data_IF_428915401882
#
_entry.id   IF_428915401882
#
_cell.length_a   1.000
_cell.length_b   1.000
_cell.length_c   1.000
_cell.angle_alpha   90.00
_cell.angle_beta   90.00
_cell.angle_gamma   90.00
#
_symmetry.space_group_name_H-M   'P 1'
#
loop_
_entity.id
_entity.type
_entity.pdbx_description
1 polymer ?
#
# COMPACT_ATOMS: atom_id res chain seq x y z
N UNK A 1 -9.19 -17.96 -24.51
CA UNK A 1 -10.05 -16.32 -24.77
C UNK A 1 -8.89 -15.24 -24.02
N UNK A 2 -7.93 -14.96 -24.29
CA UNK A 2 -7.20 -13.41 -23.01
C UNK A 2 -8.00 -12.62 -23.19
N UNK A 3 -9.12 -11.95 -22.52
CA UNK A 3 -10.02 -10.94 -21.92
C UNK A 3 -8.84 -9.86 -21.98
N UNK A 4 -8.35 -9.04 -22.81
CA UNK A 4 -7.57 -7.90 -22.28
C UNK A 4 -7.39 -7.10 -20.99
N UNK A 5 -7.21 -7.06 -19.94
CA UNK A 5 -7.51 -6.43 -19.14
C UNK A 5 -7.39 -4.81 -19.30
N UNK A 6 -8.22 -4.22 -19.05
CA UNK A 6 -8.10 -2.63 -19.18
C UNK A 6 -6.40 -1.88 -18.65
N UNK A 7 -6.08 -1.54 -19.75
CA UNK A 7 -4.63 -0.73 -19.94
C UNK A 7 -4.86 -0.04 -18.32
N UNK A 8 -4.07 -0.52 -17.09
CA UNK A 8 -4.09 -0.38 -15.98
C UNK A 8 -2.17 0.91 -15.51
N UNK A 9 -2.60 1.75 -14.99
CA UNK A 9 -1.25 2.57 -14.39
C UNK A 9 -0.15 1.03 -14.44
N UNK A 10 1.01 1.24 -14.83
CA UNK A 10 2.49 0.27 -14.55
C UNK A 10 2.74 0.21 -13.01
N UNK A 11 2.26 0.93 -12.28
CA UNK A 11 2.56 0.88 -10.41
C UNK A 11 0.88 0.31 -9.87
N UNK A 12 -0.01 0.15 -10.90
CA UNK A 12 -0.40 -0.98 -10.21
C UNK A 12 -0.35 -2.47 -10.84
N UNK A 13 -0.89 -3.26 -9.85
CA UNK A 13 -0.65 -4.69 -9.89
C UNK A 13 -1.98 -4.95 -10.26
N UNK A 14 -1.49 -6.18 -11.41
CA UNK A 14 -3.18 -6.48 -12.40
C UNK A 14 -4.10 -7.40 -11.26
N UNK A 15 -3.03 -8.47 -10.56
CA UNK A 15 -3.80 -9.19 -9.86
C UNK A 15 -4.15 -8.47 -8.23
N UNK A 16 -3.56 -7.31 -7.72
CA UNK A 16 -4.03 -7.14 -6.54
C UNK A 16 -5.30 -6.06 -7.09
N UNK A 17 -5.15 -5.71 -8.38
CA UNK A 17 -7.11 -4.98 -8.09
C UNK A 17 -7.89 -5.62 -9.01
N UNK A 18 -7.37 -6.93 -9.16
CA UNK A 18 -8.98 -7.92 -9.27
C UNK A 18 -9.38 -8.34 -8.43
N UNK A 19 -8.01 -9.16 -7.10
CA UNK A 19 -8.54 -8.79 -5.97
C UNK A 19 -9.36 -8.43 -4.98
N UNK A 20 -9.23 -7.19 -5.11
CA UNK A 20 -10.09 -5.57 -4.52
C UNK A 20 -11.37 -5.75 -5.32
N UNK A 21 -11.07 -5.61 -6.83
CA UNK A 21 -12.52 -5.63 -7.31
C UNK A 21 -13.71 -7.05 -6.49
N UNK A 22 -12.97 -8.47 -6.71
CA UNK A 22 -13.55 -9.19 -6.02
C UNK A 22 -14.30 -8.91 -5.12
N UNK A 23 -13.77 -8.46 -3.94
CA UNK A 23 -13.66 -8.01 -2.58
C UNK A 23 -15.18 -7.39 -2.47
N UNK A 24 -14.90 -6.21 -3.18
CA UNK A 24 -15.51 -4.90 -3.36
C UNK A 24 -17.17 -5.12 -3.70
N UNK A 25 -16.74 -6.28 -4.79
CA UNK A 25 -18.70 -6.44 -5.53
C UNK A 25 -18.89 -7.66 -4.16
N UNK A 26 -18.15 -7.97 -3.47
CA UNK A 26 -18.89 -9.61 -2.81
C UNK A 26 -18.94 -9.55 -1.16
N UNK A 27 -17.95 -8.53 -0.33
CA UNK A 27 -17.98 -8.04 0.53
C UNK A 27 -18.40 -6.65 1.15
N UNK A 28 -19.70 -5.70 1.31
CA UNK A 28 -19.80 -5.01 1.33
C UNK A 28 -18.95 -4.30 3.06
N UNK A 29 -18.57 -5.05 3.82
CA UNK A 29 -18.44 -4.75 5.37
C UNK A 29 -16.67 -5.25 5.62
N UNK A 30 -16.07 -5.29 4.94
CA UNK A 30 -14.78 -5.81 5.55
C UNK A 30 -13.39 -5.04 4.90
N UNK A 31 -13.68 -3.27 4.17
CA UNK A 31 -12.69 -2.82 4.64
C UNK A 31 -12.01 -1.89 5.77
N UNK A 32 -12.72 -2.06 6.65
CA UNK A 32 -11.91 -0.91 7.57
C UNK A 32 -11.21 -1.88 8.61
N UNK A 33 -11.14 -2.92 8.57
CA UNK A 33 -10.38 -3.60 9.25
C UNK A 33 -8.98 -3.98 8.90
N UNK A 34 -9.32 -3.82 7.56
CA UNK A 34 -7.63 -3.87 6.70
C UNK A 34 -6.85 -2.58 7.11
N UNK A 35 -7.55 -2.07 6.45
CA UNK A 35 -7.41 0.30 6.95
C UNK A 35 -6.83 0.13 8.47
N UNK A 36 -7.29 -0.34 9.13
CA UNK A 36 -7.14 -0.01 11.04
C UNK A 36 -6.04 -0.63 10.90
N UNK A 37 -5.77 -2.03 10.72
CA UNK A 37 -4.61 -3.03 10.58
C UNK A 37 -2.87 -1.83 10.10
N UNK A 38 -2.99 -1.62 8.90
CA UNK A 38 -2.59 -0.55 8.00
C UNK A 38 -2.05 0.43 8.80
N UNK A 39 -3.39 1.05 9.19
CA UNK A 39 -2.78 2.44 10.01
C UNK A 39 -1.91 2.30 11.55
N UNK A 40 -1.81 0.73 11.86
CA UNK A 40 -1.54 0.76 13.05
C UNK A 40 -0.20 0.10 12.71
N UNK A 41 -0.21 -0.37 12.21
CA UNK A 41 1.30 -1.11 11.40
C UNK A 41 2.28 0.27 11.09
N UNK A 42 1.97 1.24 10.20
CA UNK A 42 2.50 2.09 9.90
C UNK A 42 2.62 2.86 10.90
N UNK A 43 1.86 3.21 11.77
CA UNK A 43 2.26 3.99 13.22
C UNK A 43 3.74 3.48 14.14
N UNK A 44 3.41 2.25 14.27
CA UNK A 44 4.31 1.34 15.49
C UNK A 44 5.69 1.27 14.50
N UNK A 45 5.36 1.29 13.32
CA UNK A 45 7.02 0.70 12.15
C UNK A 45 7.79 1.83 12.20
N UNK A 46 7.06 3.14 11.70
CA UNK A 46 7.24 4.40 11.70
C UNK A 46 8.36 4.51 13.38
N UNK A 47 7.57 4.28 14.25
CA UNK A 47 7.84 5.03 15.59
C UNK A 47 9.31 4.35 15.77
N UNK A 48 9.36 3.15 15.73
CA UNK A 48 9.77 1.88 16.60
C UNK A 48 11.38 2.23 15.35
N UNK A 49 11.08 2.58 13.95
CA UNK A 49 12.15 3.04 13.15
C UNK A 49 13.09 4.34 13.57
N UNK A 50 11.97 5.58 13.81
CA UNK A 50 12.55 6.27 13.62
C UNK A 50 13.49 6.38 15.72
N UNK A 51 12.84 5.93 16.57
CA UNK A 51 13.32 5.99 18.01
C UNK A 51 14.41 4.80 17.57
N UNK A 52 14.35 3.82 17.07
CA UNK A 52 15.81 3.04 16.71
C UNK A 52 16.95 3.84 15.75
N UNK A 53 16.77 4.50 15.08
CA UNK A 53 17.46 5.58 13.95
C UNK A 53 18.08 6.56 15.00
N UNK A 54 17.55 7.30 15.61
CA UNK A 54 18.07 8.40 16.95
C UNK A 54 18.87 7.55 17.91
N UNK A 55 18.61 6.16 18.45
CA UNK A 55 19.33 5.56 19.33
C UNK A 55 20.60 4.95 18.66
N UNK A 56 20.77 4.59 17.69
CA UNK A 56 22.00 4.30 16.90
C UNK A 56 22.79 5.19 16.68
N UNK A 57 22.37 6.47 16.51
CA UNK A 57 23.58 7.74 15.85
C UNK A 57 23.50 8.04 17.35
N UNK A 58 22.96 7.75 18.23
CA UNK A 58 23.44 7.89 19.78
C UNK A 58 24.31 7.51 20.15
N UNK A 59 24.17 6.45 20.32
CA UNK A 59 25.49 5.48 20.45
C UNK A 59 26.67 5.37 19.76
N UNK A 60 26.78 6.37 18.73
CA UNK A 60 28.01 6.80 17.90
C UNK A 60 28.23 5.70 16.53
N UNK A 61 27.08 5.59 16.16
CA UNK A 61 27.11 4.56 14.63
C UNK A 61 27.45 5.39 13.87
N UNK A 62 27.77 4.79 12.53
CA UNK A 62 27.67 5.35 11.04
C UNK A 62 26.28 6.46 10.52
N UNK A 63 26.31 8.09 10.82
CA UNK A 63 25.33 8.67 10.13
C UNK A 63 24.94 8.47 9.12
N UNK A 64 26.41 7.90 8.13
CA UNK A 64 25.68 7.54 6.72
C UNK A 64 25.11 6.67 6.66
N UNK A 65 25.82 5.34 6.59
CA UNK A 65 25.26 4.21 6.79
C UNK A 65 23.88 3.98 7.74
N UNK A 66 23.88 4.27 8.48
CA UNK A 66 22.21 4.34 9.27
C UNK A 66 21.08 5.12 9.03
N UNK A 67 21.59 6.31 8.70
CA UNK A 67 20.53 7.25 7.62
C UNK A 67 20.06 6.48 6.76
N UNK A 68 20.99 6.34 5.66
CA UNK A 68 21.26 5.02 4.44
C UNK A 68 19.83 4.15 4.74
N UNK A 69 20.41 3.38 6.04
CA UNK A 69 19.63 2.48 5.30
C UNK A 69 17.98 2.37 6.22
N UNK A 70 18.01 3.53 7.38
CA UNK A 70 17.09 3.80 7.85
C UNK A 70 15.90 4.37 6.82
N UNK A 71 16.10 5.33 5.68
CA UNK A 71 15.53 5.99 4.93
C UNK A 71 14.85 4.51 3.86
N UNK A 72 15.86 3.74 3.14
CA UNK A 72 15.41 2.66 2.70
C UNK A 72 14.42 1.68 3.33
N UNK A 73 14.43 1.51 4.25
CA UNK A 73 13.27 0.86 5.18
C UNK A 73 11.86 1.78 5.25
N UNK A 74 12.44 2.96 5.11
CA UNK A 74 11.04 3.59 5.03
C UNK A 74 10.45 4.00 3.98
N UNK A 75 11.60 3.96 2.68
CA UNK A 75 10.55 4.25 1.39
C UNK A 75 9.95 2.75 1.10
N UNK A 76 10.91 1.22 1.11
CA UNK A 76 10.47 -0.16 0.65
C UNK A 76 9.03 0.13 2.25
N UNK A 77 8.56 0.26 2.94
CA UNK A 77 7.64 -0.15 3.60
C UNK A 77 6.51 0.60 3.53
N UNK A 78 6.29 2.14 3.61
CA UNK A 78 5.48 2.99 2.98
C UNK A 78 5.33 2.98 1.03
N UNK A 79 5.96 2.56 0.35
CA UNK A 79 6.01 2.44 -0.92
C UNK A 79 5.09 1.04 -1.59
N UNK A 80 5.07 -0.05 -0.44
CA UNK A 80 4.34 -1.10 -0.50
C UNK A 80 2.95 -0.81 -0.28
N UNK A 81 2.52 -0.18 0.66
CA UNK A 81 1.58 0.02 1.16
C UNK A 81 0.83 1.43 0.67
N UNK A 82 1.61 2.24 -0.24
CA UNK A 82 1.08 3.24 -1.34
C UNK A 82 0.37 2.20 -2.36
N UNK A 83 1.62 1.19 -2.94
CA UNK A 83 1.20 0.36 -4.15
C UNK A 83 -0.26 0.21 -4.08
N UNK A 84 -0.89 -0.44 -3.00
CA UNK A 84 -1.40 -1.40 -2.26
C UNK A 84 -2.65 -0.78 -2.21
N UNK A 85 -2.51 0.71 -1.70
CA UNK A 85 -3.75 1.98 -1.61
C UNK A 85 -4.08 1.73 -3.05
N UNK A 86 -2.87 2.03 -3.91
CA UNK A 86 -3.46 2.79 -5.51
C UNK A 86 -3.70 1.74 -5.92
N UNK A 87 -3.68 0.40 -5.96
CA UNK A 87 -4.30 -1.00 -6.54
C UNK A 87 -6.23 -0.87 -6.40
N UNK A 88 -6.22 -0.61 -4.81
CA UNK A 88 -7.46 -0.32 -4.24
C UNK A 88 -8.04 0.52 -4.86
N UNK A 89 -7.78 1.82 -4.79
CA UNK A 89 -8.60 2.97 -5.41
C UNK A 89 -8.58 2.72 -7.15
N UNK A 90 -7.75 1.88 -8.00
CA UNK A 90 -8.17 1.83 -9.21
C UNK A 90 -9.25 0.27 -9.39
N UNK A 91 -9.29 -0.22 -8.65
CA UNK A 91 -10.68 -0.98 -8.46
C UNK A 91 -11.82 -0.27 -8.11
N UNK A 92 -11.75 0.33 -7.34
CA UNK A 92 -13.05 1.14 -6.90
C UNK A 92 -13.60 2.23 -8.34
N UNK A 93 -12.43 2.78 -8.71
CA UNK A 93 -12.97 3.96 -10.08
C UNK A 93 -13.24 2.60 -11.46
N UNK A 94 -12.77 1.47 -11.37
CA UNK A 94 -12.94 0.28 -12.52
C UNK A 94 -14.51 0.28 -12.39
N UNK A 95 -14.85 -0.04 -11.00
CA UNK A 95 -16.30 -0.73 -10.58
C UNK A 95 -17.26 0.32 -11.05
N UNK A 96 -16.70 1.83 -10.31
CA UNK A 96 -17.74 2.67 -11.06
C UNK A 96 -17.96 3.10 -12.40
N UNK A 97 -17.07 2.81 -13.18
CA UNK A 97 -17.22 2.78 -14.46
C UNK A 97 -17.83 1.96 -14.93
N UNK A 98 -17.37 0.97 -14.84
CA UNK A 98 -18.60 -0.38 -15.40
C UNK A 98 -19.88 -0.14 -15.09
N UNK A 99 -20.51 0.02 -13.56
CA UNK A 99 -21.88 0.63 -13.18
C UNK A 99 -22.41 1.84 -14.05
N UNK A 100 -21.61 2.94 -14.22
CA UNK A 100 -22.02 3.87 -15.53
C UNK A 100 -22.49 3.92 -16.61
N UNK A 101 -21.93 2.46 -16.90
CA UNK A 101 -21.99 2.35 -18.56
C UNK A 101 -23.27 1.22 -18.72
N UNK A 102 -23.46 0.48 -17.65
CA UNK A 102 -24.51 -0.41 -17.90
C UNK A 102 -26.23 0.27 -17.86
N UNK A 103 -25.98 1.34 -17.36
CA UNK A 103 -26.92 2.32 -17.64
C UNK A 103 -27.16 3.10 -18.93
#
# INVERSE_FOLDING_TARGET
MKTHAPARPWYCRDDVVDEYKTTLQEDDEKLPMLKALKIIRAIVVNVGLIAGWIYALYLGGDPTVITLFALSVVGAYNGLELGDYLALLQAYNEIQTESDTED
#
